data_IF_149692034525
#
_entry.id   IF_149692034525
#
_cell.length_a   1.000
_cell.length_b   1.000
_cell.length_c   1.000
_cell.angle_alpha   90.00
_cell.angle_beta   90.00
_cell.angle_gamma   90.00
#
_symmetry.space_group_name_H-M   'P 1'
#
loop_
_entity.id
_entity.type
_entity.pdbx_description
1 polymer ?
#
# COMPACT_ATOMS: atom_id res chain seq x y z
N UNK A 1 -3.04 -12.22 23.33
CA UNK A 1 -1.92 -11.62 22.65
C UNK A 1 -3.15 -11.38 20.94
N UNK A 2 -3.17 -10.57 20.59
CA UNK A 2 -3.57 -10.29 19.35
C UNK A 2 -2.47 -9.49 18.16
N UNK A 3 -2.55 -10.02 16.73
CA UNK A 3 -2.07 -8.92 15.70
C UNK A 3 -3.21 -7.67 15.51
N UNK A 4 -2.71 -6.76 15.48
CA UNK A 4 -3.52 -5.63 15.82
C UNK A 4 -3.28 -4.60 14.40
N UNK A 5 -2.23 -4.78 13.56
CA UNK A 5 -2.22 -4.10 12.59
C UNK A 5 -0.64 -4.57 11.86
N UNK A 6 -0.85 -3.85 10.67
CA UNK A 6 0.79 -4.09 9.63
C UNK A 6 1.20 -2.40 9.52
N UNK A 7 2.48 -1.54 9.82
CA UNK A 7 2.37 -0.41 9.85
C UNK A 7 3.87 -0.24 8.79
N UNK A 8 3.35 0.76 7.65
CA UNK A 8 4.16 0.66 6.48
C UNK A 8 5.14 2.55 6.91
N UNK A 9 5.89 2.80 6.87
CA UNK A 9 6.92 3.95 6.80
C UNK A 9 6.88 4.55 5.51
N UNK A 10 6.33 5.71 6.03
CA UNK A 10 5.78 6.71 4.53
C UNK A 10 6.88 7.90 4.70
N UNK A 11 7.07 9.02 3.53
CA UNK A 11 8.16 9.92 3.86
C UNK A 11 7.32 11.01 4.14
N UNK A 12 5.80 11.67 3.31
CA UNK A 12 4.99 12.16 3.24
C UNK A 12 3.45 11.91 3.66
N UNK A 13 3.21 12.03 4.97
CA UNK A 13 2.26 11.32 5.45
C UNK A 13 0.77 11.65 4.81
N UNK A 14 0.68 12.50 4.70
CA UNK A 14 -1.24 13.16 4.17
C UNK A 14 -1.00 12.42 2.97
N UNK A 15 0.09 12.87 1.88
CA UNK A 15 0.17 12.22 0.19
C UNK A 15 -0.49 10.43 0.47
N UNK A 16 0.44 9.78 1.54
CA UNK A 16 -0.07 8.27 1.54
C UNK A 16 -1.00 8.20 2.14
N UNK A 17 -1.62 8.93 3.13
CA UNK A 17 -3.49 8.79 3.30
C UNK A 17 -4.14 9.24 2.09
N UNK A 18 -3.84 10.39 1.41
CA UNK A 18 -4.51 10.45 0.30
C UNK A 18 -4.71 9.34 -1.15
N UNK A 19 -3.20 8.87 -0.82
CA UNK A 19 -3.69 7.68 -1.89
C UNK A 19 -3.80 6.50 -1.77
N UNK A 20 -3.82 5.78 -0.51
CA UNK A 20 -4.64 4.68 0.48
C UNK A 20 -6.22 5.27 0.42
N UNK A 21 -6.70 6.04 0.65
CA UNK A 21 -8.27 6.87 0.55
C UNK A 21 -8.80 6.93 -0.66
N UNK A 22 -8.07 7.06 -1.93
CA UNK A 22 -8.39 6.93 -3.45
C UNK A 22 -8.66 5.88 -4.04
N UNK A 23 -7.45 4.91 -3.81
CA UNK A 23 -7.28 3.84 -4.20
C UNK A 23 -8.01 2.48 -3.84
N UNK A 24 -7.81 2.98 -2.35
CA UNK A 24 -8.50 1.53 -1.37
C UNK A 24 -9.36 1.74 -0.95
N UNK A 25 -9.49 2.98 -0.83
CA UNK A 25 -11.38 3.24 -0.40
C UNK A 25 -11.04 3.13 1.57
N UNK A 26 -9.59 3.38 1.86
CA UNK A 26 -9.18 3.05 3.24
C UNK A 26 -9.76 4.69 4.18
N UNK A 27 -10.03 4.46 5.05
CA UNK A 27 -10.44 5.61 5.59
C UNK A 27 -9.29 5.57 7.03
N UNK A 28 -8.85 7.15 7.32
CA UNK A 28 -8.18 7.47 8.50
C UNK A 28 -9.14 7.54 9.81
N UNK A 29 -8.88 6.52 10.52
CA UNK A 29 -9.46 5.91 12.21
C UNK A 29 -8.69 7.12 13.15
N UNK A 30 -7.46 7.65 13.35
CA UNK A 30 -7.00 7.86 13.92
C UNK A 30 -5.47 8.92 13.66
N UNK A 31 -5.19 9.98 13.88
CA UNK A 31 -4.26 11.07 13.80
C UNK A 31 -3.31 11.29 14.69
N UNK A 32 -2.37 10.69 14.91
CA UNK A 32 -1.58 11.35 16.27
C UNK A 32 -0.02 11.57 16.20
N UNK A 33 -0.56 12.41 15.39
CA UNK A 33 1.24 13.22 14.62
C UNK A 33 2.54 12.48 14.31
N UNK A 34 2.35 12.17 12.95
CA UNK A 34 3.50 11.84 12.74
C UNK A 34 3.18 10.26 12.41
N UNK A 35 1.87 9.32 13.09
CA UNK A 35 1.36 8.07 12.96
C UNK A 35 -0.07 8.51 12.75
N UNK A 36 -0.35 7.25 11.41
CA UNK A 36 -2.03 7.77 11.64
C UNK A 36 -2.51 6.15 11.37
N UNK A 37 -3.80 6.04 11.81
CA UNK A 37 -4.20 4.47 11.63
C UNK A 37 -5.52 4.60 10.71
N UNK A 38 -5.76 3.58 9.91
CA UNK A 38 -6.13 3.48 8.49
C UNK A 38 -7.17 2.38 8.98
N UNK A 39 -8.42 2.61 8.20
CA UNK A 39 -8.86 1.11 8.24
C UNK A 39 -8.54 -0.30 7.81
N UNK A 40 -9.11 -1.04 7.85
CA UNK A 40 -8.47 -2.80 7.93
C UNK A 40 -7.04 -2.64 8.44
N UNK A 41 -6.61 -2.00 9.68
CA UNK A 41 -5.38 -2.52 10.08
C UNK A 41 -3.96 -2.07 9.76
N UNK A 42 -4.26 -1.13 8.69
CA UNK A 42 -3.00 -0.21 8.26
C UNK A 42 -2.58 0.84 8.96
N UNK A 43 -1.31 1.04 9.16
CA UNK A 43 -1.17 2.00 9.70
C UNK A 43 -0.22 2.32 8.98
N UNK A 44 0.23 3.89 9.35
CA UNK A 44 1.04 4.99 8.21
C UNK A 44 2.19 5.55 9.27
N UNK A 45 3.32 5.67 9.37
CA UNK A 45 3.88 6.47 10.11
C UNK A 45 5.16 7.02 9.27
N UNK A 46 5.34 8.20 9.98
CA UNK A 46 5.97 9.25 9.04
C UNK A 46 7.66 8.34 8.91
N UNK A 47 8.63 8.70 8.47
CA UNK A 47 10.07 8.12 8.55
C UNK A 47 10.92 8.88 9.48
N UNK A 48 10.78 9.98 9.67
CA UNK A 48 11.97 11.22 10.71
C UNK A 48 11.60 10.53 11.57
N UNK A 49 10.31 9.82 12.24
CA UNK A 49 10.19 9.85 14.02
C UNK A 49 10.28 8.24 14.08
N UNK A 50 9.88 7.22 12.63
CA UNK A 50 10.66 5.36 12.92
C UNK A 50 11.76 5.42 12.88
N UNK A 51 12.74 6.23 12.13
CA UNK A 51 13.96 6.02 12.06
C UNK A 51 14.53 6.81 13.54
N UNK A 52 13.84 7.98 14.01
CA UNK A 52 14.31 8.02 15.85
C UNK A 52 14.21 6.91 16.74
N UNK A 53 12.72 6.28 16.36
CA UNK A 53 12.19 5.27 17.46
C UNK A 53 13.27 4.06 16.94
N UNK A 54 13.94 3.72 16.05
CA UNK A 54 14.40 2.46 15.81
C UNK A 54 15.81 2.49 15.58
N UNK A 55 16.05 3.57 14.95
CA UNK A 55 17.84 3.90 14.98
C UNK A 55 17.76 3.17 13.91
N UNK A 56 17.23 3.07 12.78
CA UNK A 56 17.47 2.00 11.52
C UNK A 56 17.41 2.92 10.26
N UNK A 57 17.55 2.33 9.25
CA UNK A 57 17.36 2.76 7.74
C UNK A 57 15.91 2.25 7.43
N UNK A 58 15.19 2.82 6.63
CA UNK A 58 14.12 2.15 5.94
C UNK A 58 14.38 1.77 4.31
N UNK A 59 14.02 0.87 3.84
CA UNK A 59 14.86 0.46 2.85
C UNK A 59 13.78 0.15 2.08
N UNK A 60 13.34 0.94 0.76
CA UNK A 60 12.58 0.95 -0.24
C UNK A 60 12.59 -0.73 -1.02
N UNK A 61 11.95 -1.10 -2.01
CA UNK A 61 11.66 -2.23 -2.72
C UNK A 61 12.76 -2.84 -2.59
N UNK A 62 12.42 -3.49 -0.62
CA UNK A 62 12.73 -4.68 0.00
C UNK A 62 12.26 -6.09 -0.68
N UNK A 63 10.81 -5.90 -1.18
CA UNK A 63 10.08 -7.03 -1.44
C UNK A 63 10.07 -8.32 -0.12
N UNK A 64 10.24 -8.10 0.90
CA UNK A 64 10.32 -8.83 1.77
C UNK A 64 8.58 -9.31 2.20
N UNK A 65 7.71 -8.75 1.64
CA UNK A 65 6.38 -8.33 1.95
C UNK A 65 5.23 -7.53 1.15
N UNK A 66 4.52 -7.73 1.23
CA UNK A 66 3.58 -7.62 0.55
C UNK A 66 1.89 -6.56 1.18
N UNK A 67 1.39 -5.68 1.16
CA UNK A 67 0.49 -5.46 0.90
C UNK A 67 -1.05 -6.03 -0.02
N UNK A 68 -1.68 -6.85 0.17
CA UNK A 68 -2.49 -7.33 -1.10
C UNK A 68 -3.83 -6.78 -1.06
N UNK A 69 -4.56 -6.73 -1.79
CA UNK A 69 -5.76 -6.19 -1.84
C UNK A 69 -6.64 -7.12 -2.81
N UNK A 70 -8.03 -7.38 -2.50
CA UNK A 70 -8.84 -8.12 -3.02
C UNK A 70 -9.69 -7.00 -3.89
N UNK A 71 -9.57 -7.08 -5.62
CA UNK A 71 -10.88 -6.18 -6.24
C UNK A 71 -11.24 -7.15 -7.20
N UNK A 72 -12.64 -6.98 -7.70
CA UNK A 72 -13.07 -8.15 -8.59
C UNK A 72 -12.99 -7.77 -9.82
N UNK A 73 -12.52 -6.00 -9.93
CA UNK A 73 -12.52 -5.71 -11.83
C UNK A 73 -10.76 -5.06 -11.66
N UNK A 74 -9.91 -6.21 -11.82
CA UNK A 74 -8.42 -5.19 -11.66
C UNK A 74 -8.37 -4.65 -12.80
N UNK A 75 -8.24 -4.72 -13.67
CA UNK A 75 -8.20 -4.05 -14.81
C UNK A 75 -9.08 -2.82 -15.02
N UNK A 76 -10.05 -2.36 -14.07
CA UNK A 76 -10.40 -1.46 -14.18
C UNK A 76 -9.86 -0.41 -13.47
N UNK A 77 -9.13 -0.96 -12.04
CA UNK A 77 -8.42 -0.52 -11.23
C UNK A 77 -6.91 0.05 -12.10
N UNK A 78 -6.63 -0.86 -12.39
CA UNK A 78 -5.38 -0.43 -13.44
C UNK A 78 -5.74 0.75 -14.13
N UNK A 79 -6.53 1.09 -14.46
CA UNK A 79 -6.72 2.15 -15.61
C UNK A 79 -6.61 3.12 -14.69
N UNK A 80 -7.76 3.01 -12.73
CA UNK A 80 -7.67 4.07 -12.66
C UNK A 80 -6.29 4.42 -11.88
N UNK A 81 -5.59 3.45 -11.07
CA UNK A 81 -4.07 3.42 -10.98
C UNK A 81 -3.35 4.68 -11.90
N UNK A 82 -3.44 4.21 -13.32
CA UNK A 82 -2.51 4.96 -14.64
C UNK A 82 -3.34 6.30 -14.40
N UNK A 83 -3.91 6.85 -14.40
CA UNK A 83 -5.26 7.94 -14.44
C UNK A 83 -4.54 8.57 -13.44
N UNK A 84 -4.84 8.30 -11.81
CA UNK A 84 -4.37 9.00 -10.85
C UNK A 84 -3.01 8.90 -10.17
N UNK A 85 -2.68 8.43 -10.99
CA UNK A 85 -0.83 7.96 -10.24
C UNK A 85 0.02 7.69 -11.62
N UNK A 86 0.10 8.21 -12.30
CA UNK A 86 0.66 8.20 -13.81
C UNK A 86 2.16 7.14 -13.69
N UNK A 87 3.06 8.20 -12.54
CA UNK A 87 4.32 7.46 -12.30
C UNK A 87 4.61 6.08 -11.71
N UNK A 88 3.53 5.75 -11.41
CA UNK A 88 3.28 3.76 -10.65
C UNK A 88 4.72 2.91 -11.12
N UNK A 89 5.12 2.58 -10.28
CA UNK A 89 6.13 1.92 -11.14
C UNK A 89 5.70 0.33 -11.12
N UNK A 90 5.39 -0.71 -12.34
CA UNK A 90 4.39 -1.98 -11.87
C UNK A 90 5.62 -3.17 -12.09
N UNK A 91 5.68 -3.81 -10.97
CA UNK A 91 5.98 -5.36 -11.33
C UNK A 91 5.57 -6.05 -12.14
N UNK A 92 4.46 -6.53 -12.13
CA UNK A 92 3.47 -6.98 -13.34
C UNK A 92 2.57 -6.04 -13.84
N UNK A 93 2.24 -6.07 -15.04
CA UNK A 93 0.74 -5.81 -16.06
C UNK A 93 0.15 -6.68 -15.53
N UNK A 94 -1.56 -6.29 -15.36
CA UNK A 94 -2.68 -7.61 -15.44
C UNK A 94 -2.73 -8.64 -16.08
N UNK A 95 -2.46 -9.86 -15.33
CA UNK A 95 -2.11 -10.87 -15.57
C UNK A 95 -3.33 -11.97 -14.96
N UNK A 96 -3.32 -13.10 -15.66
CA UNK A 96 -4.21 -14.02 -15.33
C UNK A 96 -3.03 -15.40 -14.45
N UNK A 97 -2.92 -15.44 -13.38
CA UNK A 97 -2.30 -17.18 -12.99
C UNK A 97 -2.99 -18.76 -13.46
N UNK A 98 -2.36 -19.43 -13.41
CA UNK A 98 -2.57 -20.65 -14.06
C UNK A 98 -3.72 -21.13 -12.66
N UNK A 99 -3.85 -20.38 -11.43
CA UNK A 99 -5.16 -20.63 -10.52
C UNK A 99 -5.77 -19.83 -10.86
N UNK A 100 -6.18 -18.97 -11.96
CA UNK A 100 -7.31 -18.74 -12.71
C UNK A 100 -7.95 -17.15 -11.40
N UNK A 101 -6.45 -17.13 -11.04
CA UNK A 101 -6.64 -15.27 -10.26
C UNK A 101 -6.13 -14.08 -11.19
N UNK A 102 -7.02 -12.98 -11.36
CA UNK A 102 -6.19 -12.07 -11.86
C UNK A 102 -5.61 -11.41 -11.31
N UNK A 103 -4.09 -11.01 -11.23
CA UNK A 103 -3.08 -9.78 -10.42
C UNK A 103 -2.90 -9.19 -11.13
N UNK A 104 -2.63 -7.94 -10.46
CA UNK A 104 -1.69 -6.82 -10.76
C UNK A 104 -0.75 -6.16 -9.64
N UNK A 105 0.87 -6.03 -9.69
CA UNK A 105 1.67 -5.54 -8.88
C UNK A 105 2.42 -4.53 -8.97
N UNK A 106 2.51 -3.69 -7.95
CA UNK A 106 3.45 -2.01 -8.35
C UNK A 106 3.87 -1.72 -6.89
N UNK A 107 4.73 -0.95 -7.07
CA UNK A 107 4.54 -0.16 -5.87
C UNK A 107 3.99 1.17 -5.12
N UNK A 108 4.06 1.37 -3.71
CA UNK A 108 3.42 2.21 -4.15
C UNK A 108 4.20 4.02 -3.93
N UNK A 109 3.89 4.91 -3.20
CA UNK A 109 4.77 5.83 -3.03
C UNK A 109 5.83 6.26 -2.92
N UNK A 110 6.18 4.74 -1.60
CA UNK A 110 7.63 4.91 -0.84
C UNK A 110 8.34 3.66 -1.05
N UNK A 111 7.78 3.13 -2.43
CA UNK A 111 8.47 1.53 -1.96
C UNK A 111 7.64 0.31 -1.69
N UNK A 112 6.74 -0.05 -1.16
CA UNK A 112 5.99 -0.88 -0.75
C UNK A 112 5.28 -1.40 -1.96
N UNK A 113 5.71 -2.86 -1.65
CA UNK A 113 4.94 -3.92 -2.56
C UNK A 113 3.40 -4.00 -2.65
N UNK A 114 2.73 -3.91 -3.45
CA UNK A 114 1.14 -4.04 -3.41
C UNK A 114 0.65 -4.93 -4.65
N UNK A 115 0.08 -5.80 -4.06
CA UNK A 115 -0.73 -6.51 -4.98
C UNK A 115 -2.49 -6.95 -5.21
N UNK A 116 -2.76 -6.38 -6.13
CA UNK A 116 -4.62 -6.80 -6.18
C UNK A 116 -4.83 -7.73 -6.89
N UNK A 117 -5.39 -8.22 -6.37
CA UNK A 117 -5.72 -9.46 -7.06
C UNK A 117 -7.28 -9.83 -7.23
N UNK A 118 -8.13 -10.94 -7.61
CA UNK A 118 -9.43 -11.18 -7.70
C UNK A 118 -9.69 -12.29 -6.81
N UNK A 119 -10.95 -11.63 -6.07
CA UNK A 119 -11.01 -12.67 -5.04
C UNK A 119 -11.32 -14.13 -5.42
N UNK A 120 -10.70 -14.94 -4.84
CA UNK A 120 -10.05 -16.79 -4.48
C UNK A 120 -11.08 -17.37 -4.20
#
# INVERSE_FOLDING_TARGET
MKLSGFLIVVKNIEKARQYYHELFGLEMMADNDGNMILSDGLFLQEETYWRGFIGKDVIARSNACELYFEEENVDAFYEKLKRLYPETEFVNLPMTHSWNQRVLRFYDLDGHLIEVGTPM
#
